data_IF_347827537626
#
_entry.id   IF_347827537626
#
_cell.length_a   1.000
_cell.length_b   1.000
_cell.length_c   1.000
_cell.angle_alpha   90.00
_cell.angle_beta   90.00
_cell.angle_gamma   90.00
#
_symmetry.space_group_name_H-M   'P 1'
#
loop_
_entity.id
_entity.type
_entity.pdbx_description
1 polymer ?
#
# COMPACT_ATOMS: atom_id res chain seq x y z
N UNK A 1 -21.87 46.08 13.51
CA UNK A 1 -21.98 45.10 12.68
C UNK A 1 -20.47 44.35 13.06
N UNK A 2 -20.83 42.97 13.30
CA UNK A 2 -19.31 42.18 13.46
C UNK A 2 -19.74 41.08 12.56
N UNK A 3 -18.37 41.15 11.73
CA UNK A 3 -18.41 40.24 10.85
C UNK A 3 -17.80 38.92 11.47
N UNK A 4 -18.93 37.71 11.41
CA UNK A 4 -18.68 36.34 11.35
C UNK A 4 -17.70 36.05 10.75
N UNK A 5 -16.16 36.56 11.57
CA UNK A 5 -15.17 35.28 10.29
C UNK A 5 -15.64 33.36 10.94
N UNK A 6 -16.25 33.07 9.19
CA UNK A 6 -16.12 32.08 9.57
C UNK A 6 -14.82 31.08 9.57
N UNK A 7 -14.33 30.54 10.15
CA UNK A 7 -13.09 30.12 10.39
C UNK A 7 -12.97 28.80 9.46
N UNK A 8 -12.15 29.39 8.63
CA UNK A 8 -12.37 27.86 7.22
C UNK A 8 -10.95 27.35 7.64
N UNK A 9 -11.33 26.22 8.92
CA UNK A 9 -10.59 25.04 9.30
C UNK A 9 -10.21 24.31 7.75
N UNK A 10 -8.93 25.03 7.32
CA UNK A 10 -8.02 23.94 6.25
C UNK A 10 -8.43 22.36 6.43
N UNK A 11 -9.14 21.71 5.70
CA UNK A 11 -8.70 20.55 5.79
C UNK A 11 -7.68 19.27 6.07
N UNK A 12 -7.03 19.61 7.14
CA UNK A 12 -5.98 18.82 7.08
C UNK A 12 -5.89 17.34 6.97
N UNK A 13 -6.02 16.95 6.04
CA UNK A 13 -6.05 15.54 5.91
C UNK A 13 -4.71 14.89 5.56
N UNK A 14 -4.05 14.16 6.65
CA UNK A 14 -2.87 13.41 6.58
C UNK A 14 -2.58 12.37 5.22
N UNK A 15 -3.40 13.26 3.75
CA UNK A 15 -2.68 12.65 3.01
C UNK A 15 -1.54 13.06 2.58
N UNK A 16 -0.76 12.55 1.77
CA UNK A 16 -0.14 12.55 0.99
C UNK A 16 0.04 12.25 -0.50
N UNK A 17 -0.31 12.63 -1.73
CA UNK A 17 -0.21 11.92 -3.05
C UNK A 17 0.84 12.64 -4.04
N UNK A 18 0.97 11.83 -4.89
CA UNK A 18 2.00 11.58 -6.00
C UNK A 18 1.45 10.99 -7.17
N UNK A 19 2.77 10.94 -8.09
CA UNK A 19 2.56 9.89 -9.15
C UNK A 19 3.56 8.90 -9.01
N UNK A 20 3.38 7.96 -9.97
CA UNK A 20 4.73 6.74 -10.18
C UNK A 20 4.77 6.85 -11.78
N UNK A 21 5.84 6.67 -12.06
CA UNK A 21 6.22 5.95 -13.30
C UNK A 21 5.02 4.71 -14.02
N UNK A 22 4.32 5.15 -14.99
CA UNK A 22 3.28 4.33 -15.24
C UNK A 22 3.42 3.33 -15.74
N UNK A 23 5.16 3.08 -16.30
CA UNK A 23 5.69 1.75 -16.48
C UNK A 23 6.02 0.98 -15.54
N UNK A 24 5.95 1.32 -15.06
CA UNK A 24 5.82 0.09 -12.93
C UNK A 24 4.84 -0.52 -13.14
N UNK A 25 3.32 0.44 -13.10
CA UNK A 25 2.30 -0.06 -13.50
C UNK A 25 1.90 -0.85 -13.97
N UNK A 26 1.94 -0.60 -15.23
CA UNK A 26 2.14 -1.26 -16.28
C UNK A 26 2.39 -2.72 -16.29
N UNK A 27 4.09 -2.87 -16.26
CA UNK A 27 4.35 -4.29 -15.34
C UNK A 27 4.14 -5.10 -14.28
N UNK A 28 3.67 -3.99 -13.34
CA UNK A 28 3.03 -4.85 -12.07
C UNK A 28 1.64 -5.51 -12.48
N UNK A 29 0.78 -4.65 -13.09
CA UNK A 29 -0.43 -5.53 -13.87
C UNK A 29 0.13 -6.55 -14.64
N UNK A 30 0.91 -6.71 -15.66
CA UNK A 30 1.51 -7.65 -16.55
C UNK A 30 1.80 -8.82 -16.16
N UNK A 31 2.50 -8.47 -14.40
CA UNK A 31 2.77 -9.73 -13.42
C UNK A 31 2.15 -10.29 -12.85
N UNK A 32 0.86 -9.08 -12.41
CA UNK A 32 -0.16 -9.95 -11.82
C UNK A 32 -1.76 -10.91 -12.70
N UNK A 33 -1.06 -10.61 -14.03
CA UNK A 33 -1.94 -11.40 -15.09
C UNK A 33 -1.52 -12.83 -15.39
N UNK A 34 -0.19 -12.59 -15.26
CA UNK A 34 1.08 -14.18 -15.55
C UNK A 34 0.89 -15.31 -14.26
N UNK A 35 0.60 -14.39 -13.09
CA UNK A 35 1.51 -15.12 -12.07
C UNK A 35 0.42 -16.00 -11.65
N UNK A 36 1.37 -17.61 -11.10
CA UNK A 36 -0.12 -18.69 -10.78
C UNK A 36 -1.08 -18.98 -9.61
N UNK A 37 -0.16 -17.96 -8.52
CA UNK A 37 -0.65 -18.08 -7.26
C UNK A 37 -1.13 -17.37 -6.72
N UNK A 38 -2.72 -16.51 -7.47
CA UNK A 38 -3.36 -15.98 -7.37
C UNK A 38 -4.33 -16.48 -6.26
N UNK A 39 -5.08 -15.73 -5.25
CA UNK A 39 -5.81 -16.34 -4.28
C UNK A 39 -7.38 -15.03 -4.23
N UNK A 40 -8.51 -15.36 -3.28
CA UNK A 40 -9.30 -14.91 -3.25
C UNK A 40 -8.81 -13.72 -2.17
N UNK A 41 -9.52 -12.44 -2.22
CA UNK A 41 -9.49 -11.41 -1.40
C UNK A 41 -9.55 -12.49 0.11
N UNK A 42 -8.56 -12.08 1.23
CA UNK A 42 -8.89 -12.79 2.38
C UNK A 42 -9.12 -11.15 3.12
N UNK A 43 -10.38 -11.16 4.25
CA UNK A 43 -10.76 -9.95 5.35
C UNK A 43 -9.48 -9.95 6.33
N UNK A 44 -9.28 -10.87 6.77
CA UNK A 44 -8.40 -10.90 7.81
C UNK A 44 -7.08 -11.96 7.62
N UNK A 45 -5.88 -11.82 8.47
CA UNK A 45 -4.62 -12.53 8.51
C UNK A 45 -4.77 -13.60 8.82
N UNK A 46 -5.94 -14.53 9.65
CA UNK A 46 -6.58 -15.58 9.88
C UNK A 46 -6.81 -16.53 8.60
N UNK A 47 -6.45 -15.55 7.07
CA UNK A 47 -7.22 -16.25 5.40
C UNK A 47 -8.83 -16.09 5.68
N UNK A 48 -9.71 -15.96 6.63
CA UNK A 48 -10.81 -15.60 6.72
C UNK A 48 -11.49 -15.07 5.11
N UNK A 49 -12.22 -15.84 4.29
CA UNK A 49 -13.09 -15.18 2.87
C UNK A 49 -14.09 -15.17 3.04
N UNK A 50 -14.52 -13.73 2.93
CA UNK A 50 -16.04 -13.51 2.67
C UNK A 50 -16.23 -12.49 1.51
N UNK A 51 -16.66 -12.92 0.40
CA UNK A 51 -17.18 -12.42 -0.78
C UNK A 51 -18.12 -11.49 -0.58
N UNK A 52 -19.08 -11.49 0.31
CA UNK A 52 -19.63 -10.42 0.50
C UNK A 52 -19.62 -9.19 0.93
N UNK A 53 -18.26 -9.42 1.72
CA UNK A 53 -17.65 -8.20 2.35
C UNK A 53 -16.15 -7.82 1.44
N UNK A 54 -15.46 -8.48 1.19
CA UNK A 54 -14.35 -8.58 -0.23
C UNK A 54 -14.35 -9.30 -0.96
N UNK A 55 -14.66 -8.87 -2.12
CA UNK A 55 -14.66 -9.36 -3.20
C UNK A 55 -13.87 -9.20 -4.31
N UNK A 56 -12.42 -9.93 -4.40
CA UNK A 56 -11.15 -9.33 -5.06
C UNK A 56 -10.66 -10.45 -5.40
N UNK A 57 -9.56 -10.74 -5.97
CA UNK A 57 -8.08 -11.59 -6.96
C UNK A 57 -7.26 -10.91 -5.85
N UNK A 58 -6.53 -11.62 -5.39
CA UNK A 58 -5.42 -10.93 -4.51
C UNK A 58 -3.77 -11.69 -5.43
N UNK A 59 -3.11 -11.04 -5.13
CA UNK A 59 -1.41 -12.00 -5.04
C UNK A 59 -0.70 -10.39 -3.96
N UNK A 60 -0.24 -11.86 -3.14
CA UNK A 60 0.79 -10.97 -2.11
C UNK A 60 2.27 -11.28 -2.39
N UNK A 61 2.62 -10.53 -2.36
CA UNK A 61 4.44 -10.20 -3.14
C UNK A 61 5.22 -9.59 -1.34
N UNK A 62 6.09 -10.97 -1.60
CA UNK A 62 7.31 -10.89 -0.71
C UNK A 62 8.32 -9.33 -0.81
N UNK A 63 8.26 -8.78 0.14
CA UNK A 63 9.27 -7.85 -0.24
C UNK A 63 10.77 -7.67 0.03
N UNK A 64 10.60 -9.16 1.12
CA UNK A 64 12.05 -9.65 1.79
C UNK A 64 13.11 -10.39 0.61
N UNK A 65 12.18 -10.31 -0.05
CA UNK A 65 13.11 -11.50 -1.24
C UNK A 65 13.99 -10.55 -1.65
N UNK A 66 13.52 -9.25 -1.92
CA UNK A 66 14.59 -8.44 -2.90
C UNK A 66 15.89 -7.83 -2.09
N UNK A 67 16.26 -8.32 -0.80
CA UNK A 67 17.32 -7.96 -0.15
C UNK A 67 18.58 -8.40 -0.73
N UNK A 68 18.90 -9.45 -1.65
CA UNK A 68 20.02 -9.29 -2.82
C UNK A 68 19.64 -9.15 -3.78
N UNK A 69 20.38 -8.10 -3.84
CA UNK A 69 19.75 -7.24 -5.18
C UNK A 69 21.05 -6.94 -6.21
N UNK A 70 22.35 -7.55 -6.08
CA UNK A 70 23.55 -7.54 -6.98
C UNK A 70 23.49 -8.80 -7.12
N UNK A 71 22.64 -9.76 -7.39
CA UNK A 71 22.82 -10.77 -7.70
C UNK A 71 22.79 -11.18 -8.97
N UNK A 72 23.22 -10.95 -10.06
CA UNK A 72 23.03 -11.19 -11.78
C UNK A 72 21.43 -11.95 -11.82
N UNK A 73 21.29 -13.12 -10.76
CA UNK A 73 20.28 -14.21 -11.14
C UNK A 73 19.16 -13.86 -10.71
N UNK A 74 19.04 -12.71 -9.91
CA UNK A 74 17.59 -12.00 -9.29
C UNK A 74 16.89 -11.85 -10.15
N UNK A 75 15.33 -12.30 -10.19
CA UNK A 75 14.43 -12.98 -11.15
C UNK A 75 13.86 -11.32 -11.52
N UNK A 76 13.66 -11.26 -12.73
CA UNK A 76 12.45 -10.11 -12.85
C UNK A 76 11.50 -9.58 -12.10
N UNK A 77 10.68 -10.07 -11.53
CA UNK A 77 10.02 -9.64 -11.10
C UNK A 77 10.54 -8.90 -9.06
N UNK A 78 11.47 -9.27 -8.68
CA UNK A 78 12.18 -8.90 -7.50
C UNK A 78 12.92 -7.51 -8.16
N UNK A 79 13.23 -7.66 -9.19
CA UNK A 79 13.52 -6.24 -9.66
C UNK A 79 12.81 -5.25 -9.65
N UNK A 80 11.31 -5.52 -10.63
CA UNK A 80 10.40 -4.91 -10.50
C UNK A 80 9.73 -4.39 -8.73
N UNK A 81 10.00 -5.41 -8.01
CA UNK A 81 9.32 -4.76 -6.78
C UNK A 81 10.26 -4.33 -6.28
N UNK A 82 11.30 -4.02 -6.22
CA UNK A 82 12.55 -2.86 -5.69
C UNK A 82 12.27 -1.84 -6.31
N UNK A 83 12.40 -1.45 -7.29
CA UNK A 83 12.03 -0.25 -8.00
C UNK A 83 10.70 0.66 -7.53
N UNK A 84 9.20 -0.73 -7.05
CA UNK A 84 8.29 0.09 -6.32
C UNK A 84 8.69 0.22 -5.49
N UNK A 85 9.21 -0.48 -4.28
CA UNK A 85 9.79 -0.09 -3.35
C UNK A 85 10.30 0.85 -3.20
N UNK A 86 11.55 1.89 -3.69
CA UNK A 86 12.12 2.32 -3.92
C UNK A 86 11.28 3.56 -3.99
N UNK A 87 10.70 4.07 -4.88
CA UNK A 87 8.87 5.05 -5.22
C UNK A 87 8.14 5.23 -3.97
N UNK A 88 8.11 3.76 -3.07
CA UNK A 88 7.57 3.92 -2.04
C UNK A 88 8.16 4.78 -0.67
N UNK A 89 9.73 4.73 -0.66
CA UNK A 89 10.84 4.92 0.07
C UNK A 89 10.72 6.47 -0.15
N UNK A 90 10.92 7.02 -1.05
CA UNK A 90 10.78 8.40 -1.69
C UNK A 90 9.43 9.21 -1.44
N UNK A 91 8.07 8.53 -1.81
CA UNK A 91 7.00 9.12 -1.24
C UNK A 91 6.82 8.95 0.40
N UNK A 92 7.71 7.99 1.06
CA UNK A 92 7.35 8.03 2.18
C UNK A 92 8.64 9.45 2.85
N UNK A 93 9.62 9.93 2.30
CA UNK A 93 10.42 10.78 2.47
C UNK A 93 9.82 12.26 2.41
N UNK A 94 8.78 12.09 1.29
CA UNK A 94 8.12 13.56 0.79
C UNK A 94 6.81 13.69 2.16
N UNK A 95 6.58 12.55 2.36
CA UNK A 95 5.43 12.46 3.32
C UNK A 95 5.84 12.90 4.54
N UNK A 96 7.15 12.65 5.20
CA UNK A 96 7.23 13.14 6.17
C UNK A 96 7.86 14.47 6.78
N UNK A 97 8.74 15.02 5.22
CA UNK A 97 8.55 16.36 4.76
C UNK A 97 7.13 17.45 5.32
N UNK A 98 6.29 16.60 4.75
CA UNK A 98 5.06 17.38 4.53
C UNK A 98 4.21 17.39 6.17
N UNK A 99 4.83 16.43 6.72
CA UNK A 99 4.32 15.79 7.81
C UNK A 99 4.95 15.71 9.09
N UNK A 100 5.86 16.78 9.28
CA UNK A 100 7.38 16.25 10.07
C UNK A 100 7.22 15.96 11.93
N UNK A 101 5.61 15.51 11.98
CA UNK A 101 5.39 15.16 13.36
C UNK A 101 5.16 13.71 13.43
N UNK A 102 4.85 13.10 11.83
CA UNK A 102 4.20 11.68 11.76
C UNK A 102 5.40 10.90 11.97
N UNK A 103 7.12 11.05 12.24
CA UNK A 103 8.15 10.17 12.49
C UNK A 103 9.10 10.08 13.69
N UNK A 104 8.24 11.65 14.41
CA UNK A 104 8.88 11.94 15.89
C UNK A 104 8.35 11.02 17.03
N UNK A 105 7.43 10.23 17.15
CA UNK A 105 7.10 8.91 17.92
C UNK A 105 7.59 7.76 17.53
N UNK A 106 8.12 7.58 16.64
CA UNK A 106 8.22 6.17 16.40
C UNK A 106 9.92 6.36 15.60
N UNK A 107 10.76 5.59 16.00
CA UNK A 107 12.45 4.93 15.46
C UNK A 107 11.31 4.48 13.83
N UNK A 108 11.69 5.10 12.80
CA UNK A 108 12.05 5.50 11.53
C UNK A 108 10.63 4.25 10.72
N UNK A 109 9.61 5.24 10.28
CA UNK A 109 9.23 4.08 9.38
C UNK A 109 9.86 3.46 8.17
N UNK A 110 8.83 1.80 7.98
CA UNK A 110 9.51 1.13 6.91
C UNK A 110 8.55 0.20 6.43
N UNK A 111 8.75 -0.08 4.99
CA UNK A 111 7.72 -0.76 4.47
C UNK A 111 8.29 -2.50 4.53
N UNK A 112 7.29 -3.04 5.66
CA UNK A 112 7.96 -4.36 6.10
C UNK A 112 7.27 -5.73 5.47
N UNK A 113 5.84 -4.93 5.46
CA UNK A 113 4.81 -5.70 4.50
C UNK A 113 4.79 -6.37 3.25
N UNK A 114 4.70 -7.58 2.70
CA UNK A 114 4.15 -7.80 1.55
C UNK A 114 3.21 -6.83 0.80
N UNK A 115 3.82 -6.30 -0.73
CA UNK A 115 2.74 -5.82 -1.43
C UNK A 115 1.53 -6.52 -2.11
N UNK A 116 0.37 -6.76 -1.57
CA UNK A 116 -0.87 -6.95 -2.55
C UNK A 116 -1.29 -6.46 -3.27
N UNK A 117 -1.60 -7.16 -4.52
CA UNK A 117 -2.24 -6.21 -5.73
C UNK A 117 -3.13 -7.04 -5.63
N UNK A 118 -4.45 -6.27 -5.73
CA UNK A 118 -6.04 -6.41 -5.29
C UNK A 118 -6.55 -6.27 -6.84
N UNK A 119 -6.89 -7.27 -7.56
CA UNK A 119 -7.67 -6.95 -8.90
C UNK A 119 -9.15 -7.33 -8.34
N UNK A 120 -10.25 -5.99 -8.68
CA UNK A 120 -11.79 -6.12 -8.55
C UNK A 120 -12.46 -6.19 -9.56
N UNK A 121 -12.87 -7.37 -10.21
CA UNK A 121 -14.10 -7.31 -11.68
C UNK A 121 -15.26 -6.16 -11.44
N UNK A 122 -15.36 -5.66 -12.34
CA UNK A 122 -16.72 -4.83 -12.76
C UNK A 122 -17.77 -5.54 -11.75
N UNK A 123 -18.20 -4.33 -11.28
CA UNK A 123 -19.46 -4.82 -9.51
C UNK A 123 -18.65 -5.72 -7.99
N UNK A 124 -17.07 -5.73 -8.02
CA UNK A 124 -16.38 -6.20 -6.99
C UNK A 124 -16.21 -5.14 -6.26
N UNK A 125 -16.21 -5.28 -5.05
CA UNK A 125 -15.30 -3.93 -4.23
C UNK A 125 -15.13 -4.78 -2.72
N UNK A 126 -14.94 -3.38 -2.13
CA UNK A 126 -14.17 -4.20 -0.80
C UNK A 126 -15.50 -3.63 0.35
N UNK A 127 -16.74 -3.91 0.77
CA UNK A 127 -17.70 -3.49 0.76
C UNK A 127 -18.30 -2.63 2.15
N UNK A 128 -16.66 -3.65 3.13
CA UNK A 128 -17.13 -2.91 4.49
C UNK A 128 -16.37 -1.81 4.96
N UNK A 129 -16.64 -1.20 6.24
CA UNK A 129 -15.86 0.07 6.89
C UNK A 129 -14.40 -1.09 7.27
N UNK A 130 -13.36 -0.39 7.17
CA UNK A 130 -12.30 -1.25 8.39
C UNK A 130 -10.72 -0.68 8.97
N UNK A 131 -10.43 -0.62 9.76
CA UNK A 131 -8.82 -0.41 10.02
C UNK A 131 -7.98 -1.29 9.73
N UNK A 132 -6.69 -0.77 9.73
CA UNK A 132 -5.44 -1.21 9.08
C UNK A 132 -4.52 -2.53 10.66
N UNK A 133 -5.51 -2.18 11.43
CA UNK A 133 -4.78 -2.34 12.76
C UNK A 133 -5.80 -3.18 13.59
N UNK A 134 -6.22 -3.84 13.01
CA UNK A 134 -7.35 -4.88 13.72
C UNK A 134 -7.15 -5.75 14.59
N UNK A 135 -5.44 -6.83 14.47
CA UNK A 135 -4.91 -7.77 15.25
C UNK A 135 -3.57 -7.28 15.78
N UNK A 136 -3.21 -7.47 17.05
CA UNK A 136 -1.66 -7.62 17.66
C UNK A 136 -0.55 -7.53 16.94
N UNK A 137 -0.91 -8.50 15.97
CA UNK A 137 0.38 -8.45 14.88
C UNK A 137 0.56 -7.21 14.03
N UNK A 138 -0.89 -6.32 13.95
CA UNK A 138 -0.45 -5.32 13.04
C UNK A 138 -0.93 -3.80 13.85
N UNK A 139 -0.23 -3.97 15.15
CA UNK A 139 -0.26 -2.59 15.68
C UNK A 139 0.80 -1.79 15.58
N UNK A 140 1.56 -2.28 14.48
CA UNK A 140 3.17 -1.67 14.31
C UNK A 140 2.25 -1.11 12.92
N UNK A 141 1.53 -0.79 12.43
CA UNK A 141 0.90 -0.46 10.92
C UNK A 141 0.59 1.57 11.42
N UNK A 142 1.06 2.08 10.47
CA UNK A 142 0.90 3.38 10.70
C UNK A 142 0.57 4.18 9.60
N UNK A 143 0.96 3.91 8.38
CA UNK A 143 0.98 4.19 7.27
C UNK A 143 0.33 3.19 6.23
N UNK A 144 -0.61 3.07 4.89
CA UNK A 144 -0.82 2.90 4.24
C UNK A 144 -0.28 3.38 2.87
N UNK A 145 0.38 2.33 2.02
CA UNK A 145 0.28 2.88 0.72
C UNK A 145 -0.80 2.53 -0.19
N UNK A 146 -1.18 2.93 -1.34
CA UNK A 146 -2.40 2.34 -1.99
C UNK A 146 -1.94 3.37 -3.44
N UNK A 147 -1.80 1.90 -3.90
CA UNK A 147 -1.31 2.84 -5.98
C UNK A 147 -2.73 2.29 -7.16
N UNK A 148 -3.06 3.04 -7.92
CA UNK A 148 -4.23 3.09 -8.58
C UNK A 148 -3.86 3.10 -9.80
#
# INVERSE_FOLDING_TARGET
MQKNGACYMSKQDFIYQTYIDPSICDKLIALFKLHPHKHPGMISSDGIINRDYKASTDLALNLNQTGQMTNPRTPPSAKLLNQYSQMLQECLVEYTKKFPYSDKIHHYFQVRESVNIQHYAPGESYAGWHCERQSPGENSRHLVFMTY
#
